data_IF_054267829767
#
_entry.id   IF_054267829767
#
_cell.length_a   1.000
_cell.length_b   1.000
_cell.length_c   1.000
_cell.angle_alpha   90.00
_cell.angle_beta   90.00
_cell.angle_gamma   90.00
#
_symmetry.space_group_name_H-M   'P 1'
#
loop_
_entity.id
_entity.type
_entity.pdbx_description
1 polymer ?
#
# COMPACT_ATOMS: atom_id res chain seq x y z
N UNK A 1 -8.81 -0.29 -10.96
CA UNK A 1 -8.27 0.55 -9.78
C UNK A 1 -7.61 1.64 -10.37
N UNK A 2 -7.36 2.83 -9.70
CA UNK A 2 -6.97 3.91 -9.58
C UNK A 2 -5.73 4.56 -9.13
N UNK A 3 -4.97 5.63 -9.37
CA UNK A 3 -4.14 5.93 -8.47
C UNK A 3 -4.53 6.69 -6.78
N UNK A 4 -5.81 7.21 -7.15
CA UNK A 4 -6.37 7.68 -5.95
C UNK A 4 -6.32 6.33 -4.72
N UNK A 5 -6.19 4.85 -5.54
CA UNK A 5 -6.76 4.04 -4.60
C UNK A 5 -5.13 3.04 -4.11
N UNK A 6 -4.11 3.98 -5.27
CA UNK A 6 -2.46 3.66 -4.70
C UNK A 6 -2.26 3.72 -3.00
N UNK A 7 -2.28 4.78 -2.68
CA UNK A 7 -1.91 5.43 -1.49
C UNK A 7 -2.96 4.63 -0.23
N UNK A 8 -3.83 4.06 -0.14
CA UNK A 8 -4.68 3.12 0.13
C UNK A 8 -4.03 2.27 0.76
N UNK A 9 -3.75 1.43 -0.56
CA UNK A 9 -3.23 0.31 -0.63
C UNK A 9 -1.59 0.16 -0.06
N UNK A 10 -1.40 1.12 -0.40
CA UNK A 10 0.33 1.14 -0.10
C UNK A 10 0.65 1.26 1.41
N UNK A 11 -0.68 2.08 2.08
CA UNK A 11 -0.82 2.49 3.64
C UNK A 11 -1.16 1.37 4.19
N UNK A 12 -2.41 0.63 3.78
CA UNK A 12 -3.38 -0.62 4.03
C UNK A 12 -2.15 -1.38 4.11
N UNK A 13 -1.50 -1.85 3.14
CA UNK A 13 -0.87 -3.02 3.70
C UNK A 13 0.38 -2.67 4.41
N UNK A 14 1.46 -1.98 4.57
CA UNK A 14 2.25 -1.31 5.24
C UNK A 14 1.76 -1.42 6.64
N UNK A 15 0.25 -1.04 7.49
CA UNK A 15 -0.15 -0.93 8.47
C UNK A 15 -0.70 -2.70 8.86
N UNK A 16 -0.70 -3.37 7.87
CA UNK A 16 -1.56 -4.76 7.96
C UNK A 16 -0.22 -5.52 8.53
N UNK A 17 0.92 -5.48 7.77
CA UNK A 17 2.16 -5.83 7.88
C UNK A 17 2.82 -5.65 9.26
N UNK A 18 2.96 -4.31 9.53
CA UNK A 18 3.20 -3.67 10.78
C UNK A 18 2.09 -4.62 12.20
N UNK A 19 0.91 -4.51 11.78
CA UNK A 19 0.19 -5.34 12.91
C UNK A 19 0.26 -6.51 12.78
N UNK A 20 0.16 -7.13 11.75
CA UNK A 20 0.69 -8.94 11.59
C UNK A 20 2.10 -8.91 12.61
N UNK A 21 3.08 -8.18 12.36
CA UNK A 21 3.79 -8.48 13.27
C UNK A 21 4.32 -7.82 14.96
N UNK A 22 2.90 -7.92 15.15
CA UNK A 22 2.76 -7.06 16.12
C UNK A 22 1.17 -8.22 16.78
N UNK A 23 0.64 -8.77 15.77
CA UNK A 23 -0.25 -9.59 16.02
C UNK A 23 -1.87 -9.41 15.74
N UNK A 24 -1.99 -8.75 14.70
CA UNK A 24 -3.40 -7.95 14.37
C UNK A 24 -4.03 -8.33 12.97
N UNK A 25 -5.18 -8.27 12.74
CA UNK A 25 -6.00 -8.35 11.97
C UNK A 25 -6.51 -7.33 10.34
N UNK A 26 -6.68 -7.34 9.27
CA UNK A 26 -7.36 -6.30 8.02
C UNK A 26 -8.41 -6.79 7.52
N UNK A 27 -8.96 -5.49 7.34
CA UNK A 27 -10.01 -5.59 6.03
C UNK A 27 -9.90 -4.38 4.92
N UNK A 28 -11.07 -5.03 3.75
CA UNK A 28 -10.65 -4.18 2.67
C UNK A 28 -12.14 -4.07 2.02
N UNK A 29 -12.51 -3.07 1.72
CA UNK A 29 -13.77 -2.68 0.45
C UNK A 29 -13.66 -2.80 -0.67
N UNK A 30 -14.74 -3.79 -0.81
CA UNK A 30 -15.18 -4.37 -2.18
C UNK A 30 -16.34 -4.02 -3.05
N UNK A 31 -17.28 -3.02 -1.91
CA UNK A 31 -18.35 -2.67 -2.97
C UNK A 31 -18.89 -1.74 -3.14
N UNK A 32 -19.92 -1.60 -4.02
CA UNK A 32 -20.24 -0.29 -4.56
C UNK A 32 -20.96 -0.80 -6.17
N UNK A 33 -21.58 0.10 -6.75
CA UNK A 33 -22.11 0.50 -8.00
C UNK A 33 -21.65 0.24 -9.44
N UNK A 34 -19.87 0.35 -8.96
CA UNK A 34 -18.91 -0.65 -10.03
C UNK A 34 -18.98 -1.82 -10.36
N UNK A 35 -19.24 -2.45 -9.24
CA UNK A 35 -19.39 -3.94 -9.18
C UNK A 35 -20.87 -4.59 -9.31
N UNK A 36 -21.77 -3.91 -9.36
CA UNK A 36 -23.47 -4.28 -10.33
C UNK A 36 -22.51 -4.29 -11.44
N UNK A 37 -22.08 -3.20 -12.07
CA UNK A 37 -21.89 -2.71 -13.87
C UNK A 37 -21.21 -3.94 -14.14
N UNK A 38 -20.09 -4.21 -13.67
CA UNK A 38 -19.37 -5.48 -13.70
C UNK A 38 -20.06 -6.64 -14.06
N UNK A 39 -21.06 -6.88 -12.85
CA UNK A 39 -22.05 -8.59 -13.05
C UNK A 39 -22.23 -8.64 -13.84
N UNK A 40 -23.41 -6.90 -14.43
CA UNK A 40 -24.39 -6.99 -15.40
C UNK A 40 -23.72 -7.18 -16.78
N UNK A 41 -22.63 -6.51 -17.05
CA UNK A 41 -21.60 -6.93 -18.14
C UNK A 41 -21.12 -8.33 -17.92
N UNK A 42 -20.60 -8.75 -17.37
CA UNK A 42 -20.60 -10.27 -17.12
C UNK A 42 -21.21 -11.44 -17.15
N UNK A 43 -22.62 -11.14 -17.04
CA UNK A 43 -23.98 -11.67 -17.14
C UNK A 43 -24.06 -11.49 -19.32
N UNK A 44 -24.10 -9.86 -19.45
CA UNK A 44 -24.58 -9.95 -20.97
C UNK A 44 -23.27 -10.46 -21.53
N UNK A 45 -21.69 -10.68 -21.35
CA UNK A 45 -20.74 -10.83 -22.36
C UNK A 45 -20.14 -12.33 -21.66
N UNK A 46 -20.97 -12.73 -21.20
CA UNK A 46 -20.03 -14.32 -20.78
C UNK A 46 -21.48 -15.54 -20.01
N UNK A 47 -22.94 -15.52 -20.65
CA UNK A 47 -23.37 -16.13 -20.42
C UNK A 47 -23.64 -17.66 -19.76
N UNK A 48 -22.80 -18.10 -19.94
CA UNK A 48 -22.51 -19.58 -19.31
C UNK A 48 -21.23 -19.70 -18.94
N UNK A 49 -20.47 -18.89 -17.70
CA UNK A 49 -19.29 -18.29 -17.04
C UNK A 49 -19.61 -19.32 -15.38
N UNK A 50 -20.03 -20.68 -15.56
CA UNK A 50 -19.79 -21.57 -14.25
C UNK A 50 -18.45 -21.51 -13.57
N UNK A 51 -17.29 -21.22 -14.57
CA UNK A 51 -16.01 -21.28 -13.80
C UNK A 51 -14.91 -20.39 -13.70
N UNK A 52 -15.72 -19.62 -13.20
CA UNK A 52 -14.63 -18.13 -12.64
C UNK A 52 -15.05 -18.42 -11.30
N UNK A 53 -15.14 -19.68 -10.58
CA UNK A 53 -14.83 -19.59 -8.93
C UNK A 53 -14.15 -20.58 -8.34
N UNK A 54 -12.63 -20.07 -8.80
CA UNK A 54 -11.21 -20.41 -8.15
C UNK A 54 -10.44 -19.04 -8.09
N UNK A 55 -10.28 -18.29 -7.09
CA UNK A 55 -8.94 -17.30 -6.63
C UNK A 55 -9.05 -17.10 -5.26
N UNK A 56 -8.33 -18.12 -4.76
CA UNK A 56 -7.87 -18.27 -3.28
C UNK A 56 -7.63 -17.08 -2.49
N UNK A 57 -8.82 -16.43 -2.18
CA UNK A 57 -8.93 -14.99 -1.41
C UNK A 57 -9.17 -15.24 -0.26
N UNK A 58 -8.58 -15.82 1.26
CA UNK A 58 -9.13 -16.42 2.08
C UNK A 58 -9.22 -15.84 2.93
N UNK A 59 -8.78 -14.47 3.27
CA UNK A 59 -8.43 -12.89 4.19
C UNK A 59 -9.47 -11.56 3.82
N UNK A 60 -9.84 -11.56 2.52
CA UNK A 60 -10.36 -10.64 1.99
C UNK A 60 -12.14 -10.44 2.61
N UNK A 61 -12.40 -9.81 3.58
CA UNK A 61 -13.42 -9.96 4.20
C UNK A 61 -14.26 -8.20 3.26
N UNK A 62 -14.52 -8.25 2.22
CA UNK A 62 -15.65 -7.48 1.72
C UNK A 62 -16.61 -6.88 2.23
N UNK A 63 -17.22 -6.01 1.40
CA UNK A 63 -17.99 -5.23 2.06
C UNK A 63 -19.39 -6.41 1.77
N UNK A 64 -19.54 -7.22 0.64
CA UNK A 64 -19.90 -8.21 0.57
C UNK A 64 -20.73 -8.95 1.75
N UNK A 65 -19.47 -9.30 2.63
CA UNK A 65 -19.45 -9.71 3.44
C UNK A 65 -20.63 -9.33 5.01
N UNK A 66 -20.84 -7.98 4.95
CA UNK A 66 -21.67 -7.83 5.44
C UNK A 66 -23.41 -7.84 5.30
N UNK A 67 -23.74 -8.25 3.90
CA UNK A 67 -24.98 -8.49 3.38
C UNK A 67 -25.81 -8.64 4.28
N UNK A 68 -25.96 -10.26 5.43
CA UNK A 68 -26.51 -10.61 5.87
C UNK A 68 -26.98 -9.81 7.28
N UNK A 69 -25.82 -9.02 7.65
CA UNK A 69 -26.01 -7.79 8.95
C UNK A 69 -27.15 -6.77 8.63
N UNK A 70 -26.89 -5.94 7.84
CA UNK A 70 -27.68 -5.10 7.45
C UNK A 70 -29.30 -4.90 7.64
N UNK A 71 -30.08 -5.91 7.27
CA UNK A 71 -31.17 -5.67 8.17
C UNK A 71 -31.70 -5.58 9.41
N UNK A 72 -30.94 -6.88 10.15
CA UNK A 72 -30.79 -6.26 11.66
C UNK A 72 -30.46 -4.99 11.98
N UNK A 73 -29.40 -4.71 11.55
CA UNK A 73 -28.61 -3.27 11.76
C UNK A 73 -29.51 -2.16 11.68
N UNK A 74 -30.12 -2.13 10.68
CA UNK A 74 -31.44 -1.14 10.62
C UNK A 74 -32.58 -1.15 11.22
N UNK A 75 -33.22 -2.45 11.59
CA UNK A 75 -33.83 -2.53 12.41
C UNK A 75 -33.34 -2.26 14.23
N UNK A 76 -32.01 -2.47 14.62
CA UNK A 76 -31.90 -1.96 15.90
C UNK A 76 -31.80 -0.70 15.94
N UNK A 77 -31.71 0.73 14.87
CA UNK A 77 -31.02 1.84 14.53
C UNK A 77 -32.19 2.41 14.66
N UNK A 78 -33.31 1.92 14.14
CA UNK A 78 -34.88 2.36 14.26
C UNK A 78 -35.53 2.05 15.31
N UNK A 79 -35.03 1.14 16.31
CA UNK A 79 -35.67 0.92 17.88
C UNK A 79 -35.01 1.76 18.27
N UNK A 80 -33.89 2.63 18.31
CA UNK A 80 -33.22 3.39 18.96
C UNK A 80 -33.83 4.93 18.82
N UNK A 81 -34.12 4.42 17.51
CA UNK A 81 -35.08 6.01 17.16
C UNK A 81 -34.05 6.96 16.11
N UNK A 82 -32.97 6.42 15.67
CA UNK A 82 -31.60 6.81 14.79
C UNK A 82 -31.57 6.84 13.68
N UNK A 83 -32.98 6.75 13.19
CA UNK A 83 -33.37 6.44 11.49
C UNK A 83 -34.25 7.42 11.19
N UNK A 84 -34.41 8.50 10.22
CA UNK A 84 -34.69 9.27 9.57
C UNK A 84 -35.66 8.65 8.31
N UNK A 85 -36.89 9.06 7.71
CA UNK A 85 -37.46 8.92 6.50
C UNK A 85 -36.99 9.01 4.99
N UNK A 86 -35.41 9.73 5.31
CA UNK A 86 -34.58 10.13 3.75
C UNK A 86 -33.70 9.68 3.96
N UNK A 87 -33.15 8.92 2.95
CA UNK A 87 -31.27 8.44 3.17
C UNK A 87 -30.49 8.89 4.52
N UNK A 88 -30.39 7.78 5.47
CA UNK A 88 -29.76 8.42 6.50
C UNK A 88 -28.88 9.37 6.59
N UNK A 89 -29.58 11.16 6.54
CA UNK A 89 -28.46 12.10 6.80
C UNK A 89 -29.12 12.71 7.88
N UNK A 90 -28.12 13.00 8.90
CA UNK A 90 -28.87 13.63 9.76
C UNK A 90 -28.16 15.09 9.89
N UNK A 91 -29.41 15.76 9.64
CA UNK A 91 -29.68 17.14 9.39
C UNK A 91 -28.62 18.13 9.78
N UNK A 92 -27.52 18.97 9.20
CA UNK A 92 -25.90 19.41 9.75
C UNK A 92 -25.10 18.67 10.14
N UNK A 93 -25.33 17.38 10.17
CA UNK A 93 -23.83 16.21 10.24
C UNK A 93 -23.66 15.43 8.96
N UNK A 94 -22.55 15.78 8.69
CA UNK A 94 -21.76 14.21 8.09
C UNK A 94 -21.13 13.38 9.42
N UNK A 95 -22.13 13.05 10.05
CA UNK A 95 -21.76 12.08 11.29
C UNK A 95 -20.79 10.57 10.73
N UNK A 96 -19.61 10.78 11.42
CA UNK A 96 -18.75 9.88 11.21
C UNK A 96 -19.66 8.35 11.59
N UNK A 97 -19.31 7.55 10.46
CA UNK A 97 -20.27 6.14 10.98
C UNK A 97 -19.58 5.48 12.79
N UNK A 98 -18.11 6.10 12.60
CA UNK A 98 -17.90 5.62 14.44
C UNK A 98 -18.58 6.25 15.38
N UNK A 99 -19.21 7.38 15.35
CA UNK A 99 -19.61 8.47 16.07
C UNK A 99 -21.09 8.08 16.11
N UNK A 100 -21.78 7.49 14.80
CA UNK A 100 -23.08 6.67 14.85
C UNK A 100 -23.06 5.04 15.79
N UNK A 101 -22.30 4.77 15.62
CA UNK A 101 -21.48 3.14 16.20
C UNK A 101 -21.57 3.63 17.71
N UNK A 102 -20.61 4.39 18.14
CA UNK A 102 -20.85 4.86 19.63
C UNK A 102 -22.03 5.60 19.97
N UNK A 103 -22.37 5.68 19.54
CA UNK A 103 -24.00 6.39 19.99
C UNK A 103 -24.66 5.33 19.89
N UNK A 104 -24.82 4.15 19.05
CA UNK A 104 -25.42 3.10 19.29
C UNK A 104 -25.12 2.06 19.94
N UNK A 105 -23.56 2.47 20.87
CA UNK A 105 -23.23 1.44 22.00
C UNK A 105 -22.97 -0.17 21.38
N UNK A 106 -22.35 0.28 20.29
CA UNK A 106 -21.68 -0.90 19.78
C UNK A 106 -19.95 -0.67 19.66
N UNK A 107 -19.47 0.83 20.41
CA UNK A 107 -18.10 0.93 20.31
C UNK A 107 -18.04 1.62 21.54
N UNK A 108 -16.81 1.74 21.78
CA UNK A 108 -16.56 2.31 23.77
C UNK A 108 -16.40 3.76 23.25
N UNK A 109 -17.24 4.62 24.23
CA UNK A 109 -17.20 6.12 23.95
C UNK A 109 -15.70 6.69 24.19
N UNK A 110 -14.82 6.20 24.21
CA UNK A 110 -13.45 6.57 24.78
C UNK A 110 -12.40 5.44 23.84
N UNK A 111 -11.25 5.97 23.11
CA UNK A 111 -10.18 5.44 22.83
C UNK A 111 -9.68 5.08 23.78
N UNK A 112 -9.99 4.96 24.99
CA UNK A 112 -8.91 4.13 26.03
C UNK A 112 -9.38 2.40 25.86
N UNK A 113 -10.24 2.19 25.97
CA UNK A 113 -11.27 0.79 26.18
C UNK A 113 -11.03 0.65 24.15
N UNK A 114 -11.22 -1.22 24.32
CA UNK A 114 -11.55 -1.94 22.84
C UNK A 114 -13.05 -2.42 22.97
N UNK A 115 -13.33 -2.58 21.93
CA UNK A 115 -12.32 -2.17 20.24
C UNK A 115 -11.96 -1.15 20.25
N UNK A 116 -11.00 -0.22 19.59
CA UNK A 116 -10.98 0.81 19.15
C UNK A 116 -11.08 1.00 17.64
N UNK A 117 -11.82 2.21 17.24
CA UNK A 117 -11.79 2.89 15.96
C UNK A 117 -11.09 3.81 15.59
N UNK A 118 -10.36 3.75 14.48
CA UNK A 118 -9.59 5.01 13.94
C UNK A 118 -9.37 5.62 12.63
N UNK A 119 -10.23 6.62 12.16
CA UNK A 119 -9.96 6.93 10.72
C UNK A 119 -8.65 6.92 10.47
N UNK A 120 -7.97 6.63 9.31
CA UNK A 120 -6.48 6.75 8.95
C UNK A 120 -6.82 7.41 7.29
N UNK A 121 -7.02 9.02 7.91
CA UNK A 121 -6.55 9.91 6.40
C UNK A 121 -5.57 9.82 5.90
N UNK A 122 -5.95 9.78 4.41
CA UNK A 122 -4.70 10.53 3.64
C UNK A 122 -4.77 11.06 2.64
N UNK A 123 -3.60 12.17 1.96
CA UNK A 123 -3.81 13.43 1.24
C UNK A 123 -4.17 12.84 -0.02
N UNK A 124 -4.72 13.78 -0.87
CA UNK A 124 -4.65 13.37 -2.43
C UNK A 124 -3.66 12.78 -3.35
N UNK A 125 -3.03 12.47 -4.17
CA UNK A 125 -2.51 12.33 -5.09
C UNK A 125 -2.65 13.76 -6.42
N UNK A 126 -1.22 14.58 -5.91
CA UNK A 126 -1.27 15.52 -7.35
C UNK A 126 -0.11 15.59 -8.22
N UNK A 127 -0.29 16.45 -9.17
CA UNK A 127 0.95 17.19 -9.76
C UNK A 127 1.83 17.98 -9.22
N UNK A 128 2.47 18.40 -10.20
CA UNK A 128 3.23 19.84 -9.38
C UNK A 128 2.50 20.72 -9.59
N UNK A 129 1.63 21.31 -10.74
CA UNK A 129 0.86 21.97 -10.21
C UNK A 129 -0.61 22.09 -9.44
N UNK A 130 -0.21 20.85 -8.28
CA UNK A 130 -1.24 20.50 -7.17
C UNK A 130 -2.73 20.08 -7.96
N UNK A 131 -2.86 19.88 -8.86
CA UNK A 131 -4.22 19.71 -10.20
C UNK A 131 -4.15 18.56 -9.53
N UNK A 132 -5.14 17.41 -9.14
CA UNK A 132 -5.77 15.64 -9.16
C UNK A 132 -4.52 15.05 -10.64
N UNK A 133 -3.41 14.16 -9.73
CA UNK A 133 -2.97 13.19 -10.85
C UNK A 133 -3.98 12.61 -11.87
N UNK A 134 -3.52 13.02 -12.89
CA UNK A 134 -4.38 12.14 -14.46
C UNK A 134 -3.00 12.26 -15.49
N UNK A 135 -3.23 11.35 -16.39
CA UNK A 135 -2.77 11.51 -17.75
C UNK A 135 -2.99 12.84 -18.75
N UNK A 136 -2.10 12.69 -19.74
CA UNK A 136 -2.13 14.30 -20.73
C UNK A 136 -3.20 14.93 -20.86
N UNK A 137 -4.00 13.78 -21.05
CA UNK A 137 -5.74 14.01 -21.67
C UNK A 137 -6.55 14.38 -20.41
N UNK A 138 -5.77 14.06 -19.46
CA UNK A 138 -6.95 14.62 -18.28
C UNK A 138 -8.10 13.40 -17.97
N UNK A 139 -7.48 12.05 -18.28
CA UNK A 139 -8.03 10.92 -17.42
C UNK A 139 -7.67 10.69 -16.52
N UNK A 140 -7.87 8.99 -15.88
CA UNK A 140 -7.73 8.80 -14.83
C UNK A 140 -6.91 7.91 -15.55
N UNK A 141 -5.52 7.64 -14.27
CA UNK A 141 -4.66 6.39 -15.28
C UNK A 141 -4.85 5.59 -14.44
N UNK A 142 -5.11 4.07 -14.86
CA UNK A 142 -4.92 3.01 -14.39
C UNK A 142 -3.55 2.66 -13.52
N UNK A 143 -3.22 1.74 -12.00
CA UNK A 143 -2.80 1.45 -11.70
C UNK A 143 -1.28 0.70 -12.72
N UNK A 144 -2.03 0.01 -13.11
CA UNK A 144 -1.26 -1.27 -14.18
C UNK A 144 -0.16 0.18 -14.62
N UNK A 145 -0.46 1.05 -15.33
CA UNK A 145 0.10 1.34 -16.13
C UNK A 145 1.45 2.63 -15.23
N UNK A 146 0.85 3.05 -14.01
CA UNK A 146 1.74 3.65 -13.32
C UNK A 146 2.48 2.48 -13.12
N UNK A 147 2.69 1.34 -12.66
CA UNK A 147 3.60 0.44 -12.31
C UNK A 147 4.40 0.25 -13.22
N UNK A 148 3.55 0.07 -14.37
CA UNK A 148 4.66 -0.86 -16.06
C UNK A 148 5.43 0.31 -16.33
N UNK A 149 4.81 1.99 -15.76
CA UNK A 149 6.05 3.14 -16.19
C UNK A 149 7.02 2.98 -15.21
N UNK A 150 6.74 2.83 -14.07
CA UNK A 150 7.83 2.72 -12.67
C UNK A 150 8.52 1.73 -13.06
N UNK A 151 8.26 0.83 -13.73
CA UNK A 151 9.37 -0.41 -13.92
C UNK A 151 10.12 -0.09 -15.53
N UNK A 152 9.31 0.60 -16.32
CA UNK A 152 10.10 0.77 -17.49
C UNK A 152 11.36 1.86 -16.83
N UNK A 153 11.05 2.96 -16.33
CA UNK A 153 12.25 3.47 -16.29
C UNK A 153 13.20 3.37 -15.19
N UNK A 154 13.02 2.45 -14.63
CA UNK A 154 14.05 1.88 -13.73
C UNK A 154 14.83 1.13 -14.57
N UNK A 155 14.42 0.58 -15.11
CA UNK A 155 15.10 -0.17 -16.74
C UNK A 155 15.67 0.66 -17.00
N UNK A 156 15.57 1.85 -17.55
CA UNK A 156 16.43 2.23 -18.34
C UNK A 156 17.65 3.09 -17.22
N UNK A 157 17.11 3.45 -16.25
CA UNK A 157 18.05 4.03 -14.83
C UNK A 157 19.42 2.82 -15.03
N UNK A 158 19.44 1.50 -14.71
CA UNK A 158 19.62 0.77 -14.64
C UNK A 158 20.72 0.23 -15.60
N UNK A 159 20.01 0.43 -16.71
CA UNK A 159 20.66 0.13 -18.21
C UNK A 159 21.76 1.18 -18.38
N UNK A 160 21.78 2.49 -18.15
CA UNK A 160 22.64 3.54 -18.04
C UNK A 160 23.34 3.49 -17.14
N UNK A 161 23.55 2.95 -15.65
CA UNK A 161 24.34 2.67 -14.47
C UNK A 161 25.20 1.53 -15.27
N UNK A 162 25.28 0.94 -16.71
CA UNK A 162 26.46 -0.30 -16.61
C UNK A 162 26.12 -1.57 -16.56
N UNK A 163 25.11 -2.32 -15.68
CA UNK A 163 25.10 -3.17 -15.14
C UNK A 163 24.48 -4.17 -16.20
N UNK A 164 24.28 -3.84 -17.01
CA UNK A 164 23.87 -4.63 -18.19
C UNK A 164 24.63 -5.76 -18.87
N UNK A 165 25.83 -5.30 -18.43
CA UNK A 165 27.17 -6.26 -18.89
C UNK A 165 27.20 -7.69 -17.94
N UNK A 166 26.39 -7.55 -16.85
CA UNK A 166 26.92 -8.66 -15.99
C UNK A 166 25.59 -9.47 -15.62
N UNK A 167 24.27 -8.86 -15.82
CA UNK A 167 23.19 -9.37 -16.21
C UNK A 167 22.54 -10.09 -17.05
N UNK A 168 21.84 -11.44 -16.76
CA UNK A 168 20.46 -11.78 -17.63
C UNK A 168 19.66 -10.92 -17.75
N UNK A 169 19.19 -10.75 -19.17
CA UNK A 169 17.55 -10.12 -19.20
C UNK A 169 16.76 -10.16 -17.96
N UNK A 170 16.36 -11.66 -17.50
CA UNK A 170 15.49 -11.75 -16.87
C UNK A 170 15.79 -11.34 -15.38
N UNK A 171 17.04 -11.58 -14.83
CA UNK A 171 17.74 -10.41 -13.42
C UNK A 171 17.39 -9.27 -13.54
N UNK A 172 17.77 -8.55 -14.99
CA UNK A 172 17.42 -6.46 -15.09
C UNK A 172 16.10 -6.80 -15.28
N UNK A 173 15.04 -7.61 -15.71
CA UNK A 173 13.64 -7.12 -15.31
C UNK A 173 12.80 -7.21 -13.90
N UNK A 174 13.54 -8.25 -13.39
CA UNK A 174 13.32 -8.48 -12.05
C UNK A 174 13.50 -7.68 -10.81
N UNK A 175 14.85 -7.24 -11.04
CA UNK A 175 15.07 -5.99 -10.48
C UNK A 175 14.95 -4.60 -10.79
N UNK A 176 14.31 -4.35 -12.24
CA UNK A 176 14.07 -2.97 -12.47
C UNK A 176 12.47 -3.18 -11.96
N UNK A 177 11.59 -4.19 -11.32
CA UNK A 177 10.39 -4.33 -11.33
C UNK A 177 10.27 -4.39 -9.73
N UNK A 178 11.30 -5.07 -8.66
CA UNK A 178 11.15 -4.79 -7.47
C UNK A 178 12.05 -3.12 -7.15
N UNK A 179 12.76 -2.34 -8.02
CA UNK A 179 13.33 -1.37 -7.76
C UNK A 179 12.15 -0.20 -7.76
N UNK A 180 11.40 -0.43 -9.22
CA UNK A 180 10.02 0.72 -9.61
C UNK A 180 8.96 0.42 -8.49
N UNK A 181 8.74 -0.89 -8.26
CA UNK A 181 7.58 -0.82 -7.17
C UNK A 181 7.98 -0.30 -5.82
N UNK A 182 9.17 -0.95 -5.34
CA UNK A 182 10.10 -0.20 -4.05
C UNK A 182 9.85 1.51 -4.37
N UNK A 183 10.14 2.33 -5.23
CA UNK A 183 10.12 3.42 -5.01
C UNK A 183 9.02 3.75 -5.09
N UNK A 184 7.96 3.95 -5.59
CA UNK A 184 6.55 4.14 -5.60
C UNK A 184 5.83 4.16 -4.00
N UNK A 185 6.47 2.74 -3.57
CA UNK A 185 5.44 2.30 -1.99
C UNK A 185 6.48 3.45 -1.29
N UNK A 186 7.97 3.72 -1.57
CA UNK A 186 8.81 4.20 -0.43
C UNK A 186 8.55 5.95 -0.58
N UNK A 187 7.93 6.28 -1.73
CA UNK A 187 7.95 7.80 -2.23
C UNK A 187 6.40 8.16 -1.92
N UNK A 188 5.44 7.13 -1.25
CA UNK A 188 4.34 7.37 -0.91
C UNK A 188 4.63 7.47 1.03
N UNK A 189 5.27 6.17 1.46
CA UNK A 189 5.46 6.44 2.90
C UNK A 189 6.18 7.51 2.88
N UNK A 190 7.41 7.79 2.84
CA UNK A 190 8.25 8.86 3.23
C UNK A 190 7.77 10.20 3.37
N UNK A 191 6.68 10.34 2.74
CA UNK A 191 5.77 11.52 3.03
C UNK A 191 4.88 11.39 4.16
N UNK A 192 4.29 12.42 5.10
CA UNK A 192 3.63 12.83 6.05
C UNK A 192 2.10 12.19 5.42
N UNK A 193 1.51 11.59 6.42
CA UNK A 193 0.03 10.25 5.26
C UNK A 193 -0.95 11.41 5.17
N UNK A 194 -1.49 12.61 5.94
CA UNK A 194 -2.47 13.70 5.88
C UNK A 194 -1.96 14.49 4.66
N UNK A 195 -0.34 15.28 4.67
CA UNK A 195 -0.63 15.75 3.40
C UNK A 195 -0.89 15.59 1.99
N UNK A 196 -1.25 15.98 1.15
CA UNK A 196 -1.24 15.68 -0.35
C UNK A 196 0.17 15.57 -0.78
N UNK A 197 0.03 14.51 -1.81
CA UNK A 197 1.09 14.16 -2.44
C UNK A 197 1.83 14.00 -3.69
N UNK A 198 2.81 15.30 -4.03
CA UNK A 198 2.74 15.34 -5.08
C UNK A 198 3.83 13.86 -5.78
N UNK A 199 2.84 13.46 -6.70
CA UNK A 199 3.89 12.12 -7.61
C UNK A 199 4.73 12.77 -8.76
N UNK A 200 5.97 12.10 -8.67
CA UNK A 200 6.85 12.43 -9.71
C UNK A 200 7.83 11.05 -10.02
N UNK A 201 8.10 10.83 -10.97
CA UNK A 201 8.90 9.35 -11.41
C UNK A 201 10.41 9.71 -11.15
N UNK A 202 10.76 11.18 -11.23
CA UNK A 202 12.16 11.48 -11.60
C UNK A 202 12.23 11.48 -10.00
N UNK A 203 11.62 12.18 -9.18
CA UNK A 203 11.96 12.68 -7.69
C UNK A 203 12.03 10.69 -6.87
N UNK A 204 11.26 9.88 -7.31
CA UNK A 204 11.13 8.32 -6.76
C UNK A 204 12.35 7.73 -7.43
N UNK A 205 12.56 7.74 -8.68
CA UNK A 205 13.81 7.03 -9.21
C UNK A 205 15.29 7.67 -9.24
N UNK A 206 14.99 8.72 -7.97
CA UNK A 206 16.68 9.65 -8.04
C UNK A 206 17.59 8.61 -7.63
N UNK A 207 19.22 9.00 -7.55
CA UNK A 207 20.09 8.08 -7.58
C UNK A 207 20.17 7.61 -6.18
N UNK A 208 19.95 8.37 -5.30
CA UNK A 208 19.59 7.86 -3.86
C UNK A 208 18.77 6.61 -3.71
N UNK A 209 17.95 6.49 -4.31
CA UNK A 209 16.09 5.73 -3.98
C UNK A 209 17.07 4.52 -4.21
N UNK A 210 17.15 4.60 -5.25
CA UNK A 210 18.05 3.07 -6.63
C UNK A 210 18.83 2.25 -5.64
N UNK A 211 19.77 3.51 -4.98
CA UNK A 211 21.05 3.18 -4.30
C UNK A 211 20.70 1.64 -3.26
N UNK A 212 19.58 2.85 -2.53
CA UNK A 212 18.74 2.02 -1.11
C UNK A 212 17.92 1.02 -1.66
N UNK A 213 17.19 0.95 -2.82
CA UNK A 213 16.24 -0.37 -2.89
C UNK A 213 16.97 -1.49 -3.81
N UNK A 214 18.61 -1.57 -4.30
CA UNK A 214 18.85 -2.18 -4.74
C UNK A 214 20.16 -3.01 -4.06
N UNK A 215 19.52 -3.00 -2.51
CA UNK A 215 21.13 -3.57 -1.39
C UNK A 215 20.14 -4.55 -0.59
N UNK A 216 20.01 -5.81 -1.59
CA UNK A 216 19.89 -6.79 0.46
C UNK A 216 21.09 -7.03 1.28
N UNK A 217 20.65 -7.84 2.00
CA UNK A 217 21.35 -8.14 3.41
C UNK A 217 22.84 -8.48 2.99
N UNK A 218 23.05 -9.02 2.29
CA UNK A 218 24.66 -9.40 1.93
C UNK A 218 25.71 -8.26 1.50
N UNK A 219 25.16 -7.49 0.42
CA UNK A 219 25.41 -6.25 -0.27
C UNK A 219 25.21 -4.79 0.77
N UNK A 220 24.65 -5.21 1.68
CA UNK A 220 24.01 -4.20 2.28
C UNK A 220 25.25 -3.99 3.85
N UNK A 221 25.78 -5.55 4.03
CA UNK A 221 26.58 -5.62 4.80
C UNK A 221 27.82 -5.26 4.82
N UNK A 222 28.06 -5.79 3.26
CA UNK A 222 29.33 -5.27 2.42
C UNK A 222 30.00 -4.18 2.50
N UNK A 223 28.44 -3.81 2.27
CA UNK A 223 28.68 -1.91 2.04
C UNK A 223 28.91 -1.15 3.40
N UNK A 224 28.30 -1.38 4.73
CA UNK A 224 28.46 -1.15 6.15
C UNK A 224 30.00 -1.85 6.33
N UNK A 225 30.79 -2.61 5.91
CA UNK A 225 31.51 -3.31 6.53
C UNK A 225 32.74 -2.61 5.96
N UNK A 226 32.32 -1.69 4.24
CA UNK A 226 33.34 -0.99 3.60
C UNK A 226 33.57 0.18 4.18
N UNK A 227 32.01 0.54 4.37
CA UNK A 227 32.04 2.46 5.26
C UNK A 227 32.55 2.21 6.55
N UNK A 228 32.45 1.27 7.74
CA UNK A 228 32.89 0.97 9.38
C UNK A 228 34.05 1.27 8.86
N UNK A 229 35.32 0.67 7.66
CA UNK A 229 36.21 0.51 7.87
C UNK A 229 36.85 -0.64 9.01
N UNK A 230 36.39 -1.74 8.64
CA UNK A 230 36.51 -2.97 9.95
C UNK A 230 37.35 -3.66 9.84
N UNK A 231 38.21 -3.66 8.59
CA UNK A 231 39.29 -4.90 8.49
C UNK A 231 40.66 -4.22 8.89
N UNK A 232 41.25 -5.19 10.03
CA UNK A 232 42.58 -5.00 10.48
C UNK A 232 41.95 -4.00 11.77
N UNK A 233 41.11 -3.72 12.20
CA UNK A 233 40.95 -3.03 13.49
C UNK A 233 40.41 -3.72 14.84
N UNK A 234 41.39 -2.96 15.92
CA UNK A 234 40.92 -4.13 17.05
C UNK A 234 39.76 -4.27 17.59
N UNK A 235 38.66 -3.73 17.00
CA UNK A 235 37.03 -3.96 16.82
C UNK A 235 36.50 -4.87 16.12
N UNK A 236 37.53 -5.33 15.28
CA UNK A 236 36.44 -5.97 13.61
C UNK A 236 35.24 -6.74 13.98
N UNK A 237 35.49 -7.61 15.08
CA UNK A 237 34.36 -8.46 15.63
C UNK A 237 32.91 -7.67 15.79
N UNK A 238 33.44 -7.01 16.92
CA UNK A 238 32.19 -5.72 17.38
C UNK A 238 31.33 -5.15 16.16
N UNK A 239 32.25 -4.53 15.03
CA UNK A 239 31.56 -3.56 13.92
C UNK A 239 31.02 -4.14 13.19
N UNK A 240 31.61 -5.76 12.87
CA UNK A 240 31.15 -7.04 12.07
C UNK A 240 29.42 -7.28 12.29
N UNK A 241 29.84 -7.46 13.67
CA UNK A 241 28.23 -7.70 14.43
C UNK A 241 26.97 -6.52 14.14
N UNK A 242 27.77 -5.45 14.54
CA UNK A 242 26.57 -3.98 14.56
C UNK A 242 26.18 -4.05 13.18
N UNK A 243 27.29 -4.21 11.70
CA UNK A 243 26.90 -4.25 10.29
C UNK A 243 25.95 -5.40 10.22
N UNK A 244 26.35 -6.46 10.62
CA UNK A 244 25.14 -8.19 11.04
C UNK A 244 23.76 -7.46 11.28
N UNK A 245 23.78 -7.05 12.39
CA UNK A 245 22.81 -6.48 13.28
C UNK A 245 21.69 -4.97 12.30
N UNK A 246 22.72 -4.24 11.78
CA UNK A 246 21.97 -3.33 10.88
C UNK A 246 20.95 -4.00 9.82
N UNK A 247 21.95 -4.91 8.91
CA UNK A 247 21.02 -5.48 7.59
C UNK A 247 19.93 -6.23 8.26
N UNK A 248 20.00 -7.23 9.23
CA UNK A 248 18.78 -8.02 9.86
C UNK A 248 17.62 -6.61 10.14
N UNK A 249 17.99 -5.41 11.21
CA UNK A 249 16.44 -4.41 11.17
C UNK A 249 16.19 -3.89 9.62
N UNK A 250 17.22 -3.68 9.12
CA UNK A 250 16.72 -3.26 7.89
C UNK A 250 15.50 -4.04 6.60
N UNK A 251 16.19 -5.53 6.40
CA UNK A 251 15.66 -6.43 5.85
C UNK A 251 14.17 -6.80 6.71
N UNK A 252 14.08 -6.30 7.74
CA UNK A 252 12.93 -6.21 8.41
C UNK A 252 11.65 -5.10 8.12
N UNK A 253 12.57 -3.70 8.23
CA UNK A 253 11.89 -2.62 8.02
C UNK A 253 11.49 -3.02 6.13
N UNK A 254 12.07 -3.37 5.36
CA UNK A 254 11.88 -3.13 3.89
C UNK A 254 10.98 -4.55 4.15
N UNK A 255 10.76 -5.44 4.32
CA UNK A 255 9.32 -6.59 4.60
C UNK A 255 8.11 -5.36 5.18
N UNK A 256 8.19 -5.09 6.22
CA UNK A 256 7.06 -4.50 6.63
C UNK A 256 6.72 -2.99 6.15
N UNK A 257 7.45 -2.69 5.37
CA UNK A 257 7.27 -1.40 4.37
C UNK A 257 6.92 -2.38 2.78
N UNK A 258 6.74 -3.52 2.93
CA UNK A 258 6.63 -4.20 1.51
C UNK A 258 7.26 -3.64 0.55
N UNK A 259 8.68 -3.23 0.73
CA UNK A 259 9.39 -3.24 -0.60
C UNK A 259 10.96 -4.45 -0.42
N UNK A 260 10.65 -4.90 -1.70
CA UNK A 260 11.42 -6.08 -1.91
C UNK A 260 13.16 -5.85 -2.37
N UNK A 261 13.13 -6.11 -1.76
CA UNK A 261 15.43 -6.33 -1.38
C UNK A 261 15.59 -7.24 -2.65
N UNK A 262 16.82 -6.05 -3.62
CA UNK A 262 17.81 -6.95 -4.55
C UNK A 262 18.77 -7.44 -4.35
N UNK A 263 19.10 -8.90 -4.75
CA UNK A 263 20.13 -9.33 -4.03
C UNK A 263 20.87 -9.07 -5.60
N UNK A 264 22.63 -9.45 -5.39
CA UNK A 264 23.79 -8.73 -6.05
C UNK A 264 23.04 -7.92 -6.97
N UNK A 265 24.11 -6.75 -6.42
CA UNK A 265 24.90 -5.70 -6.58
C UNK A 265 26.28 -6.39 -7.33
#
# INVERSE_FOLDING_TARGET
>A
MHAGHLRSAIIGDTMARMLEYSKGRNHVGDWGTQFGMIIEYLFEEFPDSDSAAEVSIGDLQGESFYKPYIDNMIEELNSKGMVEESVIFIKDFKIPLMLAARNAGWLPENDKTYPRASHVTFGVVTREDGKRFRNRDGEIIPLTDLLDEAKTRSKAALVERGKVKEWTLEKLDQTAEAVGYGAVKYADLKNNRPTPYVFSYDKMLDDKVLEFAEKDRRALRLHLLRFAEVNGSAEETSRLLLCEATAIVMMKCFHLLGITPVNEI
#
